data_IF_450364228816
#
_entry.id   IF_450364228816
#
_cell.length_a   1.000
_cell.length_b   1.000
_cell.length_c   1.000
_cell.angle_alpha   90.00
_cell.angle_beta   90.00
_cell.angle_gamma   90.00
#
_symmetry.space_group_name_H-M   'P 1'
#
loop_
_entity.id
_entity.type
_entity.pdbx_description
1 polymer ?
#
# COMPACT_ATOMS: atom_id res chain seq x y z
N UNK A 1 8.10 -7.10 -14.40
CA UNK A 1 8.01 -6.03 -13.89
C UNK A 1 7.92 -4.45 -14.11
N UNK A 2 7.65 -4.22 -15.49
CA UNK A 2 7.18 -3.16 -15.72
C UNK A 2 5.45 -3.06 -15.43
N UNK A 3 5.03 -4.36 -15.12
CA UNK A 3 3.70 -4.87 -14.81
C UNK A 3 3.50 -3.93 -13.26
N UNK A 4 4.01 -3.97 -12.30
CA UNK A 4 3.99 -3.32 -10.76
C UNK A 4 4.37 -1.73 -10.46
N UNK A 5 5.09 -1.20 -11.76
CA UNK A 5 5.41 0.39 -11.69
C UNK A 5 4.34 0.57 -12.27
N UNK A 6 3.26 -0.26 -13.22
CA UNK A 6 2.18 0.57 -13.36
C UNK A 6 0.85 0.44 -12.68
N UNK A 7 1.17 -0.75 -11.79
CA UNK A 7 0.34 -1.02 -10.77
C UNK A 7 0.39 0.35 -9.82
N UNK A 8 1.95 0.63 -9.19
CA UNK A 8 2.01 1.43 -8.13
C UNK A 8 1.38 3.00 -8.88
N UNK A 9 1.85 3.26 -10.08
CA UNK A 9 1.34 4.43 -10.98
C UNK A 9 -0.16 4.74 -10.62
N UNK A 10 -0.98 3.40 -11.37
CA UNK A 10 -2.48 3.55 -11.09
C UNK A 10 -2.83 3.55 -9.42
N UNK A 11 -2.27 3.60 -8.74
CA UNK A 11 -3.00 3.55 -7.09
C UNK A 11 -2.30 5.28 -6.57
N UNK A 12 -0.94 5.46 -7.11
CA UNK A 12 -1.01 7.14 -6.83
C UNK A 12 -1.97 7.54 -7.77
N UNK A 13 -2.53 7.74 -9.16
CA UNK A 13 -2.80 8.17 -9.26
C UNK A 13 -4.64 8.41 -8.89
N UNK A 14 -5.03 7.42 -8.45
CA UNK A 14 -6.19 7.01 -7.44
C UNK A 14 -6.08 8.26 -6.22
N UNK A 15 -5.20 8.09 -5.83
CA UNK A 15 -4.55 9.04 -4.49
C UNK A 15 -3.86 10.22 -4.60
N UNK A 16 -3.98 10.78 -5.56
CA UNK A 16 -3.31 11.76 -6.22
C UNK A 16 -2.16 12.56 -5.68
N UNK A 17 -1.39 10.90 -5.34
CA UNK A 17 -0.15 11.10 -4.65
C UNK A 17 1.29 11.26 -5.74
N UNK A 18 2.45 11.46 -5.13
CA UNK A 18 3.65 11.29 -5.49
C UNK A 18 3.99 9.48 -6.16
N UNK A 19 4.94 9.69 -6.47
CA UNK A 19 5.03 8.29 -7.07
C UNK A 19 6.20 7.81 -6.60
N UNK A 20 6.77 6.71 -5.61
CA UNK A 20 7.33 6.04 -4.70
C UNK A 20 8.28 5.34 -5.58
N UNK A 21 9.47 5.15 -5.50
CA UNK A 21 10.66 4.41 -5.81
C UNK A 21 10.67 3.22 -5.42
N UNK A 22 10.12 2.17 -6.40
CA UNK A 22 10.16 0.55 -6.08
C UNK A 22 11.26 0.27 -5.98
N UNK A 23 12.26 -0.39 -4.81
CA UNK A 23 12.99 -1.72 -4.96
C UNK A 23 12.86 -2.61 -4.68
N UNK A 24 13.25 -4.14 -5.76
CA UNK A 24 13.15 -5.27 -5.13
C UNK A 24 14.05 -5.58 -5.07
N UNK A 25 14.31 -6.69 -4.34
CA UNK A 25 15.24 -7.94 -4.59
C UNK A 25 14.48 -9.14 -4.84
N UNK A 26 15.31 -9.93 -5.91
CA UNK A 26 14.86 -10.99 -7.05
C UNK A 26 16.20 -11.90 -7.59
N UNK A 27 16.16 -13.33 -7.04
CA UNK A 27 17.16 -14.46 -7.42
C UNK A 27 18.59 -13.49 -7.16
N UNK A 28 18.87 -13.31 -5.57
CA UNK A 28 19.72 -12.89 -5.21
C UNK A 28 20.90 -11.05 -5.34
N UNK A 29 19.73 -10.53 -6.01
CA UNK A 29 19.58 -9.39 -6.73
C UNK A 29 18.90 -8.31 -6.39
N UNK A 30 19.22 -7.24 -6.12
CA UNK A 30 18.42 -6.01 -6.15
C UNK A 30 18.69 -4.62 -7.18
N UNK A 31 17.11 -4.15 -7.62
CA UNK A 31 17.14 -3.61 -8.77
C UNK A 31 15.98 -2.41 -8.40
N UNK A 32 16.08 -1.50 -9.20
CA UNK A 32 15.52 -0.65 -8.97
C UNK A 32 14.04 -1.09 -10.30
N UNK A 33 13.25 0.14 -10.20
CA UNK A 33 11.89 -0.11 -10.89
C UNK A 33 12.30 0.02 -12.35
N UNK A 34 13.33 0.30 -12.81
CA UNK A 34 13.65 0.13 -14.11
C UNK A 34 14.33 -1.17 -14.41
N UNK A 35 14.90 -1.67 -13.24
CA UNK A 35 15.15 -3.34 -13.63
C UNK A 35 17.06 -3.26 -13.71
N UNK A 36 17.27 -1.60 -12.86
CA UNK A 36 18.55 -1.60 -12.94
C UNK A 36 19.39 -2.07 -11.33
N UNK A 37 20.50 -2.38 -11.34
CA UNK A 37 21.21 -2.44 -10.29
C UNK A 37 21.31 -1.73 -9.26
N UNK A 38 20.78 -1.98 -8.12
CA UNK A 38 20.59 -0.90 -6.82
C UNK A 38 21.53 -1.54 -5.51
N UNK A 39 22.02 -0.82 -4.35
CA UNK A 39 22.77 -1.28 -3.24
C UNK A 39 21.69 -2.40 -2.95
N UNK A 40 22.42 -3.27 -2.38
CA UNK A 40 21.52 -4.13 -1.40
C UNK A 40 20.71 -3.75 0.37
N UNK A 41 19.49 -3.75 0.13
CA UNK A 41 18.89 -3.18 1.24
C UNK A 41 17.95 -4.60 2.40
N UNK A 42 17.64 -4.05 3.41
CA UNK A 42 17.37 -4.97 4.67
C UNK A 42 15.96 -5.51 4.93
N UNK A 43 14.90 -6.18 4.16
CA UNK A 43 13.58 -5.96 5.32
C UNK A 43 13.47 -6.44 6.64
N UNK A 44 12.87 -6.21 7.62
CA UNK A 44 12.83 -6.98 9.30
C UNK A 44 12.26 -8.44 8.66
N UNK A 45 12.69 -9.17 9.39
CA UNK A 45 13.22 -10.53 9.53
C UNK A 45 11.46 -11.19 8.97
N UNK A 46 10.45 -11.07 9.13
CA UNK A 46 9.52 -11.62 9.03
C UNK A 46 8.36 -10.26 7.66
N UNK A 47 9.12 -9.07 7.68
CA UNK A 47 8.54 -8.01 6.24
C UNK A 47 8.66 -9.07 4.91
N UNK A 48 7.43 -8.74 4.10
CA UNK A 48 8.00 -8.85 2.90
C UNK A 48 7.92 -7.83 2.08
N UNK A 49 7.50 -6.17 2.03
CA UNK A 49 7.43 -5.40 1.86
C UNK A 49 7.93 -4.43 2.98
N UNK A 50 8.16 -3.21 2.91
CA UNK A 50 8.61 -1.96 3.50
C UNK A 50 8.01 -0.56 2.86
N UNK A 51 7.28 0.58 3.17
CA UNK A 51 8.05 1.89 3.07
C UNK A 51 8.85 2.18 3.96
N UNK A 52 10.26 3.02 2.93
CA UNK A 52 10.54 4.23 3.49
C UNK A 52 10.42 5.09 3.25
N UNK A 53 10.57 6.13 4.46
CA UNK A 53 9.42 7.65 4.26
C UNK A 53 10.69 8.55 4.14
N UNK A 54 11.78 8.22 4.04
CA UNK A 54 13.48 9.42 4.03
C UNK A 54 13.34 9.56 3.02
N UNK A 55 13.67 7.57 1.65
CA UNK A 55 14.13 7.91 0.41
C UNK A 55 12.73 7.78 -0.43
N UNK A 56 11.46 7.93 0.10
CA UNK A 56 10.35 8.51 -0.69
C UNK A 56 10.34 6.62 -1.85
N UNK A 57 10.42 6.06 -1.07
CA UNK A 57 10.72 4.47 -1.06
C UNK A 57 10.14 3.10 -1.19
N UNK A 58 9.23 2.09 -1.97
CA UNK A 58 8.89 0.75 -1.58
C UNK A 58 9.64 0.13 -1.65
N UNK A 59 10.60 -0.93 -0.42
CA UNK A 59 11.61 -2.18 -0.45
C UNK A 59 10.37 -3.01 -0.47
N UNK A 60 10.57 -3.98 -1.28
CA UNK A 60 9.93 -5.40 -1.70
C UNK A 60 10.53 -6.63 -2.00
N UNK A 61 10.65 -7.79 -1.33
CA UNK A 61 11.45 -9.19 -1.66
C UNK A 61 10.46 -9.57 -2.58
N UNK A 62 10.72 -10.30 -3.64
CA UNK A 62 9.94 -11.01 -4.23
C UNK A 62 9.45 -12.27 -4.19
N UNK A 63 10.79 -13.20 -3.56
CA UNK A 63 10.84 -14.29 -3.48
C UNK A 63 10.33 -15.04 -1.88
N UNK A 64 9.92 -13.50 -0.85
CA UNK A 64 8.83 -14.23 -0.20
C UNK A 64 7.65 -14.56 -0.36
N UNK A 65 6.86 -14.07 -1.50
CA UNK A 65 5.71 -14.17 -2.28
C UNK A 65 5.67 -15.28 -2.65
N UNK A 66 4.34 -16.33 -2.53
CA UNK A 66 3.99 -17.27 -3.25
C UNK A 66 3.17 -17.42 -4.42
N UNK A 67 2.66 -16.29 -5.06
CA UNK A 67 1.65 -16.15 -5.80
C UNK A 67 2.05 -14.44 -6.03
N UNK A 68 1.24 -14.30 -7.30
CA UNK A 68 1.42 -12.46 -7.83
C UNK A 68 0.33 -11.50 -7.31
N UNK A 69 -0.63 -12.19 -6.81
CA UNK A 69 -1.90 -11.36 -6.46
C UNK A 69 -1.36 -10.96 -4.42
N UNK A 70 -0.51 -11.66 -3.86
CA UNK A 70 0.04 -11.52 -2.77
C UNK A 70 1.26 -10.08 -3.39
N UNK A 71 1.56 -10.18 -4.31
CA UNK A 71 2.87 -8.93 -4.43
C UNK A 71 1.87 -7.46 -4.43
N UNK A 72 0.55 -7.85 -5.52
CA UNK A 72 -0.22 -6.64 -5.69
C UNK A 72 -0.71 -6.05 -4.81
N UNK A 73 -1.41 -7.18 -3.51
CA UNK A 73 -2.01 -6.40 -2.12
C UNK A 73 -0.77 -5.79 -0.85
N UNK A 74 0.49 -6.68 -1.34
CA UNK A 74 1.61 -5.74 -0.33
C UNK A 74 1.83 -4.20 -0.94
N UNK A 75 1.87 -4.61 -2.12
CA UNK A 75 2.21 -3.19 -2.90
C UNK A 75 1.05 -2.16 -2.60
N UNK A 76 -0.51 -2.69 -2.70
CA UNK A 76 -1.15 -1.62 -2.33
C UNK A 76 -1.28 -1.19 -1.03
N UNK A 77 -0.81 -1.73 0.15
CA UNK A 77 -0.38 -1.70 1.40
C UNK A 77 0.60 -0.57 1.53
N UNK A 78 1.19 -0.92 0.44
CA UNK A 78 2.80 -0.10 0.93
C UNK A 78 2.23 1.16 0.17
N UNK A 79 1.92 1.93 -0.83
CA UNK A 79 1.53 2.54 -1.42
C UNK A 79 0.45 3.69 -0.72
N UNK A 80 -0.55 2.72 -0.11
CA UNK A 80 -1.30 3.63 0.81
C UNK A 80 -0.29 4.04 2.11
N UNK A 81 0.56 3.40 3.26
CA UNK A 81 1.41 4.50 3.76
C UNK A 81 2.34 5.24 3.14
N UNK A 82 2.72 5.19 2.32
CA UNK A 82 3.13 6.94 1.21
C UNK A 82 1.90 7.90 1.37
N UNK A 83 0.92 7.51 0.86
CA UNK A 83 -0.54 8.26 0.81
C UNK A 83 -0.34 8.94 2.41
N UNK A 84 -0.28 7.80 3.26
CA UNK A 84 -0.58 8.28 4.62
C UNK A 84 0.47 9.43 4.68
N UNK A 85 1.77 9.19 4.72
CA UNK A 85 2.82 9.93 5.00
C UNK A 85 2.44 11.27 4.53
N UNK A 86 2.37 11.29 3.01
CA UNK A 86 2.74 12.56 2.25
C UNK A 86 1.32 13.37 2.72
N UNK A 87 -0.15 12.71 3.08
CA UNK A 87 -1.00 13.37 3.33
C UNK A 87 -0.78 14.59 4.71
N UNK A 88 0.06 13.84 5.50
CA UNK A 88 0.17 14.16 7.19
C UNK A 88 1.04 15.41 7.28
N UNK A 89 1.76 15.90 6.18
CA UNK A 89 2.91 17.08 5.98
C UNK A 89 2.46 17.56 4.47
N UNK A 90 1.32 17.59 3.89
CA UNK A 90 0.76 18.54 3.02
C UNK A 90 -0.83 18.45 2.99
N UNK A 91 -1.82 19.49 3.44
CA UNK A 91 -2.95 19.80 3.45
C UNK A 91 -3.82 19.85 2.35
N UNK A 92 -3.33 20.05 1.05
CA UNK A 92 -4.41 19.85 0.33
C UNK A 92 -4.12 18.46 -0.33
N UNK A 93 -3.29 17.73 -0.38
CA UNK A 93 -3.21 16.65 -1.02
C UNK A 93 -4.03 15.49 0.50
N UNK A 94 -4.45 15.88 1.49
CA UNK A 94 -4.85 15.48 2.58
C UNK A 94 -6.25 15.36 2.61
N UNK A 95 -6.88 16.07 1.14
CA UNK A 95 -8.02 15.70 1.39
C UNK A 95 -8.58 14.88 0.30
N UNK A 96 -7.67 14.37 -1.10
CA UNK A 96 -7.68 13.27 -1.71
C UNK A 96 -7.18 12.24 -1.01
N UNK A 97 -6.78 11.63 0.16
CA UNK A 97 -6.33 10.67 1.12
C UNK A 97 -6.95 10.21 1.97
N UNK A 98 -7.70 11.23 2.51
CA UNK A 98 -8.51 11.03 4.01
C UNK A 98 -9.28 11.62 4.69
N UNK A 99 -10.50 11.64 5.12
CA UNK A 99 -11.22 12.79 5.57
C UNK A 99 -9.74 13.20 7.24
N UNK A 100 -10.55 14.32 7.14
CA UNK A 100 -9.16 15.16 7.96
C UNK A 100 -9.34 14.65 9.61
N UNK A 101 -9.83 14.34 10.56
CA UNK A 101 -10.15 13.26 11.77
C UNK A 101 -9.01 11.88 11.42
N UNK A 102 -8.83 11.42 10.83
CA UNK A 102 -8.61 9.93 9.93
C UNK A 102 -6.96 10.49 10.56
N UNK A 103 -6.85 11.45 9.34
CA UNK A 103 -5.48 12.08 9.61
C UNK A 103 -4.82 11.97 10.42
N UNK A 104 -5.65 12.99 11.02
CA UNK A 104 -5.23 13.71 12.86
C UNK A 104 -4.52 12.45 13.51
N UNK A 105 -5.57 11.37 13.75
CA UNK A 105 -5.45 10.33 14.29
C UNK A 105 -3.80 9.64 13.90
N UNK A 106 -3.79 9.52 12.79
CA UNK A 106 -2.24 8.78 12.11
C UNK A 106 -1.32 10.05 12.58
N UNK A 107 -1.52 10.98 12.79
CA UNK A 107 -0.63 12.23 13.25
C UNK A 107 -0.53 12.26 14.73
N UNK A 108 -1.34 11.48 15.62
CA UNK A 108 -1.09 11.48 17.26
C UNK A 108 -0.49 9.92 17.26
N UNK A 109 -0.80 8.91 16.69
CA UNK A 109 -0.60 7.87 16.87
C UNK A 109 1.07 7.89 16.33
N UNK A 110 1.58 8.47 15.10
CA UNK A 110 3.29 8.49 14.78
C UNK A 110 3.57 9.71 15.79
N UNK A 111 3.52 10.60 16.54
CA UNK A 111 4.20 11.03 17.75
C UNK A 111 4.21 10.12 18.60
N UNK A 112 3.45 9.14 19.05
CA UNK A 112 3.52 8.13 20.03
C UNK A 112 3.54 6.68 20.21
N UNK A 113 4.60 6.66 19.09
CA UNK A 113 5.17 5.51 18.20
C UNK A 113 6.01 4.80 18.86
N UNK A 114 5.59 3.79 20.01
CA UNK A 114 6.19 2.85 20.47
C UNK A 114 6.89 1.32 19.67
N UNK A 115 8.04 1.17 19.20
CA UNK A 115 8.18 -0.11 18.70
C UNK A 115 8.40 -1.09 19.14
N UNK A 116 8.25 -0.80 20.58
CA UNK A 116 8.23 -2.22 21.62
C UNK A 116 7.13 -2.91 21.57
N UNK A 117 5.75 -2.04 21.43
CA UNK A 117 4.50 -2.78 21.30
C UNK A 117 3.92 -3.68 20.20
N UNK A 118 4.75 -4.85 20.08
CA UNK A 118 4.25 -6.12 19.17
C UNK A 118 3.16 -6.25 18.64
N UNK A 119 2.32 -6.37 20.26
CA UNK A 119 1.08 -6.70 20.09
C UNK A 119 -0.30 -5.65 20.04
N UNK A 120 0.44 -4.43 19.74
CA UNK A 120 -0.68 -2.88 19.39
C UNK A 120 -0.42 -2.64 17.78
N UNK A 121 0.91 -2.87 17.39
CA UNK A 121 1.32 -2.65 16.19
C UNK A 121 -0.23 -2.94 14.74
N UNK A 122 -0.43 -4.24 14.97
CA UNK A 122 -1.60 -4.49 13.70
C UNK A 122 -3.39 -3.82 13.73
N UNK A 123 -3.22 -3.08 14.99
CA UNK A 123 -4.33 -2.33 15.23
C UNK A 123 -4.34 -0.93 15.63
N UNK A 124 -3.13 -0.70 15.46
CA UNK A 124 -2.99 0.59 15.09
C UNK A 124 -3.57 1.66 13.78
N UNK A 125 -4.01 2.74 13.85
CA UNK A 125 -5.34 3.30 12.54
C UNK A 125 -4.50 3.12 10.98
N UNK A 126 -3.31 3.57 11.56
CA UNK A 126 -2.76 3.71 10.32
C UNK A 126 -2.31 2.28 9.67
N UNK A 127 -2.33 1.26 10.37
CA UNK A 127 -1.83 -0.08 9.70
C UNK A 127 -3.34 -0.68 8.92
N UNK A 128 -4.41 -0.37 9.98
CA UNK A 128 -6.01 -1.14 9.84
C UNK A 128 -6.33 -0.40 8.64
N UNK A 129 -6.03 1.20 8.60
CA UNK A 129 -6.44 1.88 7.39
C UNK A 129 -5.67 0.83 5.87
N UNK A 130 -4.09 1.07 5.86
CA UNK A 130 -3.71 0.18 4.86
C UNK A 130 -3.88 -1.05 4.37
N UNK A 131 -4.28 -1.77 5.81
CA UNK A 131 -5.08 -3.16 4.89
C UNK A 131 -6.53 -2.91 4.65
N UNK A 132 -7.55 -2.29 5.06
CA UNK A 132 -8.63 -2.02 4.18
C UNK A 132 -8.08 -1.51 2.90
N UNK A 133 -7.72 -0.37 2.72
CA UNK A 133 -6.99 0.36 1.34
C UNK A 133 -6.68 -1.37 0.64
N UNK A 134 -5.81 -2.25 0.97
CA UNK A 134 -5.15 -3.51 0.09
C UNK A 134 -6.43 -4.37 0.44
N UNK A 135 -7.23 -4.81 0.72
CA UNK A 135 -8.36 -5.30 0.80
C UNK A 135 -9.58 -5.08 -0.32
N UNK A 136 -9.91 -3.35 -0.40
CA UNK A 136 -10.98 -3.11 -1.39
C UNK A 136 -10.01 -3.11 -2.70
N UNK A 137 -9.17 -2.23 -2.88
CA UNK A 137 -8.47 -3.10 -4.34
C UNK A 137 -7.97 -4.41 -4.86
N UNK A 138 -8.17 -5.39 -3.50
CA UNK A 138 -8.21 -6.78 -3.76
C UNK A 138 -9.54 -7.45 -4.89
N UNK A 139 -10.30 -6.69 -3.65
CA UNK A 139 -12.20 -7.10 -4.04
C UNK A 139 -12.19 -6.15 -5.42
N UNK A 140 -11.92 -5.13 -5.41
CA UNK A 140 -12.60 -4.36 -6.80
C UNK A 140 -11.88 -4.95 -8.22
N UNK A 141 -10.20 -4.73 -8.04
CA UNK A 141 -9.24 -5.02 -9.46
C UNK A 141 -9.41 -6.44 -9.25
N UNK A 142 -8.91 -7.53 -8.38
CA UNK A 142 -8.66 -9.04 -8.89
C UNK A 142 -9.88 -10.08 -8.37
N UNK A 143 -10.61 -9.46 -7.86
CA UNK A 143 -11.94 -10.54 -7.37
C UNK A 143 -11.19 -10.95 -5.96
N UNK A 144 -11.04 -10.90 -5.35
CA UNK A 144 -9.88 -12.12 -4.03
C UNK A 144 -10.33 -11.34 -2.94
N UNK A 145 -10.46 -11.98 -1.36
CA UNK A 145 -10.86 -11.35 -0.78
C UNK A 145 -9.57 -11.93 0.18
N UNK A 146 -9.44 -10.30 0.80
CA UNK A 146 -7.99 -10.91 1.84
C UNK A 146 -8.11 -10.33 3.29
N UNK A 147 -7.65 -11.51 3.75
CA UNK A 147 -7.78 -11.37 5.42
C UNK A 147 -6.36 -10.97 6.36
N UNK A 148 -6.65 -9.59 6.74
CA UNK A 148 -5.82 -9.30 7.84
C UNK A 148 -5.67 -9.84 9.36
N UNK A 149 -4.65 -10.03 9.59
CA UNK A 149 -4.72 -10.48 11.08
C UNK A 149 -4.57 -9.69 12.15
N UNK A 150 -5.75 -8.87 12.40
CA UNK A 150 -6.32 -7.61 13.48
C UNK A 150 -7.30 -7.98 14.02
N UNK A 151 -8.05 -6.88 15.08
CA UNK A 151 -9.10 -6.51 15.14
C UNK A 151 -10.24 -6.61 14.40
N UNK A 152 -11.39 -7.78 13.90
CA UNK A 152 -12.34 -7.79 13.47
C UNK A 152 -13.17 -6.29 13.04
N UNK A 153 -13.75 -6.02 14.28
CA UNK A 153 -14.45 -4.93 14.77
C UNK A 153 -14.07 -3.41 14.31
N UNK A 154 -12.52 -3.32 14.54
CA UNK A 154 -12.08 -2.05 13.59
C UNK A 154 -11.74 -1.93 12.59
N UNK A 155 -11.34 -3.02 12.08
CA UNK A 155 -10.90 -3.44 10.37
C UNK A 155 -12.20 -2.98 9.73
N UNK A 156 -13.70 -3.76 10.36
CA UNK A 156 -15.40 -3.57 9.52
C UNK A 156 -14.91 -1.95 9.31
N UNK A 157 -14.68 -1.26 10.28
CA UNK A 157 -14.55 0.53 10.66
C UNK A 157 -14.19 1.12 9.44
N UNK A 158 -12.96 0.36 9.17
CA UNK A 158 -12.14 0.91 8.08
C UNK A 158 -12.43 0.43 6.71
N UNK A 159 -12.90 -0.79 6.60
CA UNK A 159 -13.39 -1.02 5.19
C UNK A 159 -14.96 -0.56 5.02
N UNK A 160 -15.79 -0.05 5.65
CA UNK A 160 -16.52 0.74 5.31
C UNK A 160 -16.26 2.16 5.14
N UNK A 161 -15.52 2.85 5.59
CA UNK A 161 -14.59 4.05 5.22
C UNK A 161 -13.95 4.16 4.35
N UNK A 162 -13.27 3.22 3.94
CA UNK A 162 -12.02 2.96 2.44
C UNK A 162 -13.02 3.08 1.55
N UNK A 163 -14.72 2.12 1.35
CA UNK A 163 -15.37 1.85 0.59
C UNK A 163 -16.08 3.17 0.51
N UNK A 164 -16.43 4.12 1.12
CA UNK A 164 -17.14 5.24 0.95
C UNK A 164 -16.46 6.31 0.34
N UNK A 165 -14.86 6.41 0.52
CA UNK A 165 -14.22 7.07 0.29
C UNK A 165 -13.29 6.98 -1.33
N UNK A 166 -13.55 5.44 -1.66
CA UNK A 166 -12.38 5.03 -2.68
C UNK A 166 -13.91 4.59 -3.36
N UNK A 167 -15.03 5.12 -4.07
CA UNK A 167 -16.12 4.23 -5.14
C UNK A 167 -15.18 3.26 -6.25
N UNK A 168 -16.52 2.11 -6.19
CA UNK A 168 -15.37 0.93 -6.91
C UNK A 168 -15.57 1.44 -8.28
N UNK A 169 -16.58 2.41 -8.94
CA UNK A 169 -16.42 3.27 -9.81
C UNK A 169 -15.09 3.73 -10.29
N UNK A 170 -14.72 4.63 -9.12
CA UNK A 170 -13.78 5.40 -9.21
C UNK A 170 -12.44 4.79 -9.60
N UNK A 171 -12.45 3.57 -9.09
CA UNK A 171 -11.26 2.36 -9.13
C UNK A 171 -11.58 2.14 -10.30
N UNK A 172 -12.28 1.54 -11.05
CA UNK A 172 -12.29 0.92 -12.25
C UNK A 172 -12.70 2.03 -13.18
N UNK A 173 -12.66 3.68 -12.85
CA UNK A 173 -12.09 4.18 -14.02
C UNK A 173 -10.63 4.68 -14.61
N UNK A 174 -10.03 4.81 -13.39
CA UNK A 174 -8.73 4.63 -12.86
C UNK A 174 -8.29 3.96 -13.43
N UNK A 175 -8.57 2.58 -13.55
CA UNK A 175 -7.74 1.65 -14.13
C UNK A 175 -8.00 1.71 -15.57
N UNK A 176 -8.78 1.66 -16.17
CA UNK A 176 -9.18 2.11 -17.58
C UNK A 176 -8.24 3.35 -18.44
N UNK A 177 -8.07 3.95 -17.50
CA UNK A 177 -6.72 5.30 -18.01
C UNK A 177 -5.79 4.77 -17.88
N UNK A 178 -5.21 4.26 -16.64
CA UNK A 178 -3.96 3.78 -16.04
C UNK A 178 -3.21 2.63 -17.58
N UNK A 179 -1.97 2.67 -17.38
CA UNK A 179 -0.94 1.44 -18.11
C UNK A 179 -1.15 0.35 -17.80
N UNK A 180 -1.64 0.39 -16.51
CA UNK A 180 -2.13 -0.87 -15.56
C UNK A 180 -3.24 -1.96 -16.37
N UNK A 181 -2.46 -3.45 -16.52
CA UNK A 181 -3.61 -4.12 -17.35
C UNK A 181 -3.56 -5.82 -16.37
N UNK A 182 -4.50 -5.87 -15.70
CA UNK A 182 -4.73 -7.30 -15.36
C UNK A 182 -5.00 -8.27 -16.32
N UNK A 183 -4.95 -8.93 -16.87
CA UNK A 183 -4.95 -10.02 -17.64
C UNK A 183 -6.01 -11.32 -16.64
N UNK A 184 -6.87 -11.90 -16.09
CA UNK A 184 -7.20 -12.70 -15.43
C UNK A 184 -7.00 -13.84 -16.20
N UNK A 185 -6.12 -14.46 -17.27
CA UNK A 185 -5.69 -15.68 -17.69
C UNK A 185 -4.20 -16.32 -17.50
N UNK A 186 -4.14 -15.43 -16.54
CA UNK A 186 -2.55 -16.38 -16.38
C UNK A 186 -2.17 -17.54 -14.83
N UNK A 187 -3.85 -17.27 -14.58
CA UNK A 187 -4.19 -18.34 -13.31
C UNK A 187 -4.32 -19.63 -13.75
#
# INVERSE_FOLDING_TARGET
MKTYNYYIAFLCDLMVIDLPNLKYHYQDKYYDAYGRDVEPFELKPNAKATTVPNEHAIYIDLEKFKDEIDIYLSLAHEVRHCAQLQSMYDDELAKDVAPFEIIQKWKNELKHFDASDVGGYENQSIELDANAFAWWIGRVVFNVEMYANCNKMLFNEYKKYICDYYSESEIKECIKYSDFQYSKNQA
#
